data_IF_315560640296
#
_entry.id   IF_315560640296
#
_cell.length_a   1.000
_cell.length_b   1.000
_cell.length_c   1.000
_cell.angle_alpha   90.00
_cell.angle_beta   90.00
_cell.angle_gamma   90.00
#
_symmetry.space_group_name_H-M   'P 1'
#
loop_
_entity.id
_entity.type
_entity.pdbx_description
1 polymer ?
#
# COMPACT_ATOMS: atom_id res chain seq x y z
N UNK A 1 -16.46 9.42 4.63
CA UNK A 1 -15.11 9.85 4.54
C UNK A 1 -14.12 9.40 5.34
N UNK A 2 -13.20 8.79 4.65
CA UNK A 2 -12.01 8.12 5.18
C UNK A 2 -10.52 9.18 5.64
N UNK A 3 -10.57 9.28 6.70
CA UNK A 3 -10.13 10.31 7.16
C UNK A 3 -8.33 10.01 7.51
N UNK A 4 -8.31 9.02 7.84
CA UNK A 4 -7.00 8.47 7.90
C UNK A 4 -6.87 6.87 6.97
N UNK A 5 -4.95 7.03 6.58
CA UNK A 5 -4.44 6.02 5.40
C UNK A 5 -5.28 4.52 6.27
N UNK A 6 -5.96 4.03 5.27
CA UNK A 6 -6.67 2.31 5.45
C UNK A 6 -5.93 1.75 5.54
N UNK A 7 -5.59 0.49 6.15
CA UNK A 7 -4.61 -0.25 6.11
C UNK A 7 -5.45 -2.07 6.11
N UNK A 8 -5.28 -2.57 4.86
CA UNK A 8 -5.38 -3.85 4.59
C UNK A 8 -4.89 -4.87 4.19
N UNK A 9 -4.99 -6.29 4.58
CA UNK A 9 -4.14 -7.46 4.21
C UNK A 9 -4.56 -8.38 3.44
N UNK A 10 -3.93 -9.15 2.37
CA UNK A 10 -4.59 -10.11 2.04
C UNK A 10 -3.21 -11.58 2.14
N UNK A 11 -3.38 -12.53 2.82
CA UNK A 11 -2.88 -13.49 3.21
C UNK A 11 -2.80 -14.36 1.58
N UNK A 12 -1.42 -14.57 1.02
CA UNK A 12 -1.52 -15.16 -0.02
C UNK A 12 -0.36 -16.28 0.68
N UNK A 13 -0.49 -17.35 -0.03
CA UNK A 13 0.35 -18.90 0.02
C UNK A 13 1.74 -18.62 0.64
N UNK A 14 2.66 -17.91 -0.06
CA UNK A 14 4.00 -17.62 0.53
C UNK A 14 4.43 -15.98 0.64
N UNK A 15 3.28 -15.15 0.89
CA UNK A 15 3.70 -13.34 1.18
C UNK A 15 2.23 -13.13 1.63
N UNK A 16 2.60 -11.87 2.12
CA UNK A 16 1.45 -10.99 2.76
C UNK A 16 1.31 -9.60 1.60
N UNK A 17 0.27 -9.50 0.98
CA UNK A 17 -0.02 -8.36 0.23
C UNK A 17 -0.71 -7.43 1.27
N UNK A 18 -0.02 -6.24 1.36
CA UNK A 18 -0.28 -5.16 1.94
C UNK A 18 -0.93 -4.14 1.44
N UNK A 19 -1.83 -3.46 1.57
CA UNK A 19 -2.83 -2.54 0.73
C UNK A 19 -2.89 -1.31 1.58
N UNK A 20 -2.58 0.03 1.14
CA UNK A 20 -2.52 1.14 1.79
C UNK A 20 -3.53 2.11 0.62
N UNK A 21 -4.64 2.45 1.76
CA UNK A 21 -5.81 3.10 1.13
C UNK A 21 -5.66 4.44 1.92
N UNK A 22 -5.22 5.43 1.05
CA UNK A 22 -5.01 6.48 0.32
C UNK A 22 -6.32 7.48 0.36
N UNK A 23 -6.27 8.64 1.13
CA UNK A 23 -7.85 9.21 0.80
C UNK A 23 -7.13 10.20 0.06
N UNK A 24 -8.31 10.20 -0.77
CA UNK A 24 -8.16 11.44 -1.80
C UNK A 24 -8.31 12.73 -2.10
N UNK A 25 -7.90 13.58 -1.01
CA UNK A 25 -8.19 14.96 -1.07
C UNK A 25 -6.57 15.36 -0.31
N UNK A 26 -5.98 16.60 -0.96
CA UNK A 26 -4.44 17.40 -1.09
C UNK A 26 -4.50 17.62 0.50
N UNK A 27 -5.24 17.47 1.40
CA UNK A 27 -5.01 17.62 3.23
C UNK A 27 -4.43 16.02 3.69
N UNK A 28 -3.99 15.09 3.05
CA UNK A 28 -3.00 14.08 2.98
C UNK A 28 -2.45 13.51 2.30
N UNK A 29 -2.03 14.90 1.10
CA UNK A 29 -0.73 14.43 0.45
C UNK A 29 0.47 14.53 0.99
N UNK A 30 0.93 15.23 2.08
CA UNK A 30 1.70 15.05 2.88
C UNK A 30 2.24 13.73 3.50
N UNK A 31 0.83 13.31 4.29
CA UNK A 31 0.93 11.79 4.73
C UNK A 31 0.81 10.66 3.70
N UNK A 32 1.15 10.94 2.65
CA UNK A 32 0.51 9.38 1.75
C UNK A 32 2.48 9.80 0.85
N UNK A 33 2.94 11.33 0.68
CA UNK A 33 4.38 11.10 0.43
C UNK A 33 5.00 10.75 1.59
N UNK A 34 5.04 10.73 2.76
CA UNK A 34 5.68 10.45 3.85
C UNK A 34 5.77 8.84 4.06
N UNK A 35 4.97 8.58 3.59
CA UNK A 35 4.44 7.04 3.26
C UNK A 35 5.05 5.88 1.89
N UNK A 36 5.46 6.78 1.24
CA UNK A 36 6.10 6.56 -0.72
C UNK A 36 7.58 6.09 -0.71
N UNK A 37 8.45 6.29 0.53
CA UNK A 37 9.49 5.44 0.08
C UNK A 37 9.38 3.87 0.26
N UNK A 38 10.00 3.41 -0.45
CA UNK A 38 9.57 1.42 -1.15
C UNK A 38 8.27 1.36 -1.12
N UNK A 39 7.23 2.01 -1.85
CA UNK A 39 6.11 2.18 -2.78
C UNK A 39 6.85 1.85 -4.31
N UNK A 40 6.56 0.53 -4.83
CA UNK A 40 7.27 0.19 -6.20
C UNK A 40 5.72 0.03 -6.72
N UNK A 41 4.43 -0.36 -6.77
CA UNK A 41 3.55 -0.56 -7.43
C UNK A 41 2.44 0.40 -6.77
N UNK A 42 1.16 1.06 -7.95
CA UNK A 42 0.25 1.68 -7.29
C UNK A 42 -0.82 1.32 -8.10
N UNK A 43 -2.21 1.08 -7.85
CA UNK A 43 -3.63 0.57 -8.54
C UNK A 43 -4.58 1.95 -8.35
N UNK A 44 -4.72 2.44 -9.59
CA UNK A 44 -5.53 3.32 -9.88
C UNK A 44 -6.97 3.22 -9.98
N UNK A 45 -7.73 3.26 -8.49
CA UNK A 45 -9.60 2.76 -9.50
C UNK A 45 -10.00 3.64 -9.91
N UNK A 46 -11.01 3.15 -10.71
CA UNK A 46 -11.64 4.21 -11.82
C UNK A 46 -13.19 3.27 -11.65
N UNK A 47 -14.41 4.21 -11.73
CA UNK A 47 -15.64 3.02 -11.76
C UNK A 47 -16.05 3.22 -13.17
N UNK A 48 -16.64 2.48 -13.73
CA UNK A 48 -16.77 2.03 -15.07
C UNK A 48 -18.12 2.83 -15.39
N UNK A 49 -19.08 3.19 -14.34
CA UNK A 49 -20.27 4.10 -14.56
C UNK A 49 -20.05 5.91 -14.14
N UNK A 50 -18.97 5.87 -13.63
CA UNK A 50 -18.47 7.22 -13.67
C UNK A 50 -17.58 8.32 -14.26
N UNK A 51 -16.36 6.48 -14.92
CA UNK A 51 -15.42 7.23 -15.22
C UNK A 51 -14.54 8.15 -14.92
N UNK A 52 -13.73 8.98 -15.70
CA UNK A 52 -12.64 9.77 -14.83
C UNK A 52 -13.25 10.96 -14.22
N UNK A 53 -12.92 11.32 -12.89
CA UNK A 53 -13.12 12.56 -11.68
C UNK A 53 -12.25 13.27 -11.53
N UNK A 54 -12.28 14.15 -10.89
CA UNK A 54 -11.58 15.11 -10.69
C UNK A 54 -10.78 14.60 -9.61
N UNK A 55 -11.19 13.56 -8.49
CA UNK A 55 -9.89 12.86 -7.61
C UNK A 55 -9.29 11.82 -8.48
N UNK A 56 -9.47 11.32 -9.36
CA UNK A 56 -8.64 10.89 -10.16
C UNK A 56 -7.64 11.48 -11.10
N UNK A 57 -8.13 12.45 -11.84
CA UNK A 57 -7.22 13.40 -12.49
C UNK A 57 -5.90 13.87 -10.81
N UNK A 58 -6.33 14.60 -9.94
CA UNK A 58 -5.26 14.69 -8.96
C UNK A 58 -4.30 13.55 -8.63
N UNK A 59 -4.87 11.94 -8.41
CA UNK A 59 -4.26 10.80 -8.14
C UNK A 59 -3.12 10.85 -9.50
N UNK A 60 -3.66 10.82 -10.75
CA UNK A 60 -3.10 11.00 -11.51
C UNK A 60 -1.51 11.71 -11.50
N UNK A 61 -1.86 13.09 -11.03
CA UNK A 61 -0.82 13.99 -11.35
C UNK A 61 0.40 13.93 -10.01
N UNK A 62 -0.39 13.26 -8.95
CA UNK A 62 0.73 12.75 -8.15
C UNK A 62 1.50 11.62 -8.27
N UNK A 63 0.56 10.35 -9.11
CA UNK A 63 1.28 9.17 -8.97
C UNK A 63 2.16 9.88 -10.80
N UNK A 64 2.54 10.53 -11.38
CA UNK A 64 3.20 11.19 -12.52
C UNK A 64 4.58 11.61 -11.44
N UNK A 65 4.38 12.34 -10.36
CA UNK A 65 5.35 12.46 -9.42
C UNK A 65 6.33 11.65 -8.77
N UNK A 66 5.72 10.03 -8.76
CA UNK A 66 6.33 9.19 -8.17
C UNK A 66 7.14 8.33 -9.09
N UNK A 67 8.18 7.96 -8.88
CA UNK A 67 8.99 6.76 -9.58
C UNK A 67 8.59 5.37 -9.46
N UNK A 68 7.34 5.26 -9.68
CA UNK A 68 6.59 3.68 -9.67
C UNK A 68 7.44 3.03 -10.44
N UNK A 69 7.32 1.80 -10.44
CA UNK A 69 7.89 0.65 -11.28
C UNK A 69 6.67 0.20 -11.82
N UNK A 70 5.41 0.19 -11.30
CA UNK A 70 4.10 0.47 -12.40
C UNK A 70 2.96 1.03 -11.82
N UNK A 71 2.09 1.45 -12.50
CA UNK A 71 0.40 1.58 -12.61
C UNK A 71 -0.21 0.68 -12.89
N UNK A 72 -0.80 0.07 -12.10
CA UNK A 72 -1.96 -0.79 -12.83
C UNK A 72 -3.55 -0.02 -12.29
N UNK A 73 -4.23 -0.07 -13.27
CA UNK A 73 -5.60 0.48 -13.17
C UNK A 73 -6.76 -0.56 -13.38
N UNK A 74 -7.85 -0.46 -12.08
CA UNK A 74 -8.76 -1.21 -12.09
C UNK A 74 -10.02 -0.33 -12.04
N UNK A 75 -10.39 -0.76 -13.26
CA UNK A 75 -12.00 -0.35 -13.70
C UNK A 75 -13.36 -1.26 -12.59
N UNK A 76 -13.74 -0.50 -11.65
CA UNK A 76 -14.50 -1.27 -11.12
C UNK A 76 -15.98 -0.63 -11.50
N UNK A 77 -16.94 -1.68 -10.46
CA UNK A 77 -18.22 -1.78 -10.74
C UNK A 77 -19.02 -1.86 -12.45
N UNK A 78 -17.95 -3.07 -12.50
CA UNK A 78 -17.95 -3.54 -14.24
C UNK A 78 -19.33 -4.12 -14.41
N UNK A 79 -20.13 -4.00 -13.49
CA UNK A 79 -21.73 -4.66 -13.76
C UNK A 79 -22.49 -3.59 -13.92
N UNK A 80 -22.10 -2.15 -13.51
CA UNK A 80 -22.86 -1.21 -14.19
C UNK A 80 -22.87 -0.37 -15.59
N UNK A 81 -21.66 -1.10 -16.11
CA UNK A 81 -21.19 -0.38 -17.32
C UNK A 81 -21.55 -1.40 -18.60
N UNK A 82 -21.97 -1.08 -19.50
CA UNK A 82 -21.55 -1.91 -21.12
C UNK A 82 -19.85 -2.18 -21.42
N UNK A 83 -19.70 -3.40 -22.39
CA UNK A 83 -18.32 -3.50 -23.12
C UNK A 83 -17.70 -2.13 -23.97
N UNK A 84 -18.86 -1.77 -24.48
CA UNK A 84 -18.14 0.01 -25.43
C UNK A 84 -17.76 0.81 -24.48
N UNK A 85 -18.76 1.09 -23.32
CA UNK A 85 -18.44 1.86 -22.26
C UNK A 85 -16.79 1.78 -21.56
N UNK A 86 -16.94 0.22 -20.97
CA UNK A 86 -15.42 0.02 -20.61
C UNK A 86 -14.38 0.38 -21.48
N UNK A 87 -14.63 -0.35 -22.83
CA UNK A 87 -13.64 -0.40 -23.83
C UNK A 87 -13.25 1.62 -24.58
N UNK A 88 -14.49 2.31 -23.90
CA UNK A 88 -13.81 3.59 -24.36
C UNK A 88 -13.31 4.43 -23.30
N UNK A 89 -13.71 4.07 -22.17
CA UNK A 89 -12.92 4.42 -20.93
C UNK A 89 -11.37 4.11 -20.85
N UNK A 90 -11.41 2.53 -21.49
CA UNK A 90 -9.56 2.30 -21.36
C UNK A 90 -8.46 2.94 -22.45
N UNK A 91 -9.79 3.26 -23.23
CA UNK A 91 -8.24 3.86 -24.23
C UNK A 91 -8.86 5.08 -24.09
N UNK A 92 -9.55 5.75 -23.68
CA UNK A 92 -9.10 7.50 -23.11
C UNK A 92 -8.43 7.71 -22.11
N UNK A 93 -8.25 6.85 -20.84
CA UNK A 93 -6.96 6.61 -19.91
C UNK A 93 -5.51 6.13 -20.90
N UNK A 94 -5.85 5.47 -21.50
CA UNK A 94 -4.22 5.67 -22.37
C UNK A 94 -3.98 6.51 -23.60
N UNK A 95 -4.95 7.26 -24.25
CA UNK A 95 -4.58 8.26 -24.89
C UNK A 95 -4.41 9.82 -23.87
N UNK A 96 -5.50 10.23 -22.62
CA UNK A 96 -5.01 10.96 -22.35
C UNK A 96 -3.88 11.46 -21.23
N UNK A 97 -3.61 10.02 -20.63
CA UNK A 97 -2.78 9.92 -19.93
C UNK A 97 -1.24 9.10 -20.31
N UNK A 98 -0.47 9.33 -20.67
CA UNK A 98 0.42 9.14 -21.12
C UNK A 98 1.61 8.02 -20.09
N UNK A 99 1.63 8.66 -18.78
CA UNK A 99 2.21 7.42 -17.66
C UNK A 99 0.75 5.73 -17.31
N UNK A 100 -0.25 5.99 -17.93
CA UNK A 100 -0.95 4.96 -18.12
C UNK A 100 -0.69 4.25 -19.64
N UNK A 101 0.05 4.96 -20.51
CA UNK A 101 -0.10 3.97 -21.61
C UNK A 101 0.78 2.28 -21.70
N UNK A 102 1.28 2.06 -20.85
CA UNK A 102 1.77 0.88 -20.57
C UNK A 102 1.14 -0.42 -19.30
N UNK A 103 0.18 0.57 -19.02
CA UNK A 103 -0.47 0.07 -17.30
C UNK A 103 -1.38 -0.92 -18.06
N UNK A 104 -1.11 -1.70 -16.56
CA UNK A 104 -2.42 -2.93 -16.86
C UNK A 104 -3.66 -2.63 -16.16
N UNK A 105 -4.49 -2.74 -17.17
CA UNK A 105 -5.89 -2.75 -16.87
C UNK A 105 -6.90 -4.07 -16.42
N UNK A 106 -7.42 -3.55 -15.12
CA UNK A 106 -7.97 -5.24 -14.86
C UNK A 106 -9.83 -4.66 -14.95
N UNK A 107 -10.65 -5.27 -15.65
CA UNK A 107 -11.84 -4.88 -15.18
C UNK A 107 -12.91 -5.65 -14.45
N UNK A 108 -13.33 -5.24 -13.30
CA UNK A 108 -14.37 -6.26 -12.10
C UNK A 108 -15.52 -5.33 -11.31
N UNK A 109 -15.90 -6.01 -11.00
CA UNK A 109 -16.67 -6.00 -10.11
C UNK A 109 -17.28 -6.96 -8.85
N UNK A 110 -17.30 -6.18 -7.87
CA UNK A 110 -16.79 -7.16 -6.43
C UNK A 110 -18.40 -7.09 -6.39
N UNK A 111 -19.35 -6.43 -6.85
CA UNK A 111 -20.66 -7.34 -6.58
C UNK A 111 -20.83 -8.69 -7.19
N UNK A 112 -20.61 -8.90 -8.62
CA UNK A 112 -20.51 -9.93 -8.80
C UNK A 112 -18.76 -10.87 -8.87
N UNK A 113 -18.17 -10.52 -8.62
CA UNK A 113 -16.58 -11.07 -8.19
C UNK A 113 -16.18 -11.21 -9.85
N UNK A 114 -16.71 -10.40 -10.95
CA UNK A 114 -15.89 -10.45 -11.92
C UNK A 114 -14.40 -10.30 -11.69
N UNK A 115 -13.38 -10.62 -12.65
CA UNK A 115 -11.88 -10.56 -12.63
C UNK A 115 -11.38 -10.28 -11.44
N UNK A 116 -11.57 -10.04 -10.09
CA UNK A 116 -11.21 -10.67 -8.87
C UNK A 116 -9.77 -11.41 -8.74
N UNK A 117 -10.48 -12.86 -9.28
CA UNK A 117 -9.72 -13.58 -9.15
C UNK A 117 -8.44 -13.21 -10.08
N UNK A 118 -8.42 -13.20 -11.21
CA UNK A 118 -7.32 -12.41 -12.30
C UNK A 118 -6.80 -11.90 -11.51
N UNK A 119 -6.96 -10.34 -10.70
CA UNK A 119 -6.70 -9.60 -10.44
C UNK A 119 -5.50 -9.68 -8.91
N UNK A 120 -6.54 -10.63 -8.77
CA UNK A 120 -5.56 -11.66 -7.23
C UNK A 120 -4.25 -12.20 -7.78
N UNK A 121 -4.30 -12.71 -8.50
CA UNK A 121 -3.14 -13.94 -9.45
C UNK A 121 -2.24 -13.24 -10.27
N UNK A 122 -2.54 -12.13 -11.14
CA UNK A 122 -1.76 -11.16 -10.89
C UNK A 122 -0.88 -9.94 -10.32
N UNK A 123 -1.40 -9.79 -9.34
CA UNK A 123 -0.52 -9.55 -7.56
C UNK A 123 0.28 -9.77 -7.16
N UNK A 124 -0.22 -11.32 -6.97
CA UNK A 124 0.37 -12.75 -6.69
C UNK A 124 1.70 -12.86 -6.93
N UNK A 125 1.67 -12.46 -8.27
CA UNK A 125 3.33 -12.50 -9.11
C UNK A 125 4.02 -11.45 -9.05
N UNK A 126 3.87 -10.43 -8.30
CA UNK A 126 4.65 -9.12 -8.38
C UNK A 126 5.66 -9.10 -7.62
N UNK A 127 6.84 -8.87 -8.33
CA UNK A 127 8.16 -9.17 -7.57
C UNK A 127 8.45 -8.38 -6.37
N UNK A 128 8.57 -9.06 -5.32
CA UNK A 128 9.01 -8.39 -4.11
C UNK A 128 10.31 -7.53 -4.38
N UNK A 129 10.30 -5.70 -4.13
CA UNK A 129 11.05 -5.14 -4.58
C UNK A 129 11.81 -4.46 -3.20
N UNK A 130 11.36 -4.71 -2.28
CA UNK A 130 12.12 -4.06 -1.20
C UNK A 130 13.33 -4.35 -0.63
N UNK A 131 14.30 -3.19 -0.58
CA UNK A 131 15.84 -3.31 -0.29
C UNK A 131 15.99 -3.81 0.84
N UNK A 132 16.09 -4.38 1.19
CA UNK A 132 16.69 -5.58 2.29
C UNK A 132 17.47 -5.41 3.11
N UNK A 133 18.96 -4.69 1.77
CA UNK A 133 20.30 -4.79 2.42
C UNK A 133 20.75 -3.45 2.53
N UNK A 134 19.22 -2.87 2.53
CA UNK A 134 20.01 -1.21 3.10
C UNK A 134 20.01 -0.83 4.49
N UNK A 135 20.27 0.26 5.01
CA UNK A 135 20.18 0.08 6.68
C UNK A 135 18.61 0.56 7.06
N UNK A 136 18.43 0.09 7.95
CA UNK A 136 17.00 0.03 8.51
C UNK A 136 16.37 1.36 8.77
N UNK A 137 14.94 1.30 7.87
CA UNK A 137 14.43 2.84 7.75
C UNK A 137 12.90 2.46 8.07
N UNK A 138 12.51 3.50 9.06
CA UNK A 138 10.92 3.10 9.71
C UNK A 138 10.15 4.14 9.59
N UNK A 139 9.09 4.63 8.86
CA UNK A 139 8.01 5.43 9.38
C UNK A 139 7.20 5.30 10.08
N UNK A 140 7.27 5.94 11.12
CA UNK A 140 6.24 6.29 12.66
C UNK A 140 4.73 6.29 11.81
N UNK A 141 3.89 5.90 11.60
CA UNK A 141 2.35 6.38 11.51
C UNK A 141 1.71 6.34 12.76
N UNK A 142 1.66 5.59 13.50
CA UNK A 142 1.19 5.91 15.37
C UNK A 142 2.11 5.60 16.45
N UNK A 143 1.55 5.85 17.48
CA UNK A 143 2.71 5.69 18.64
C UNK A 143 1.76 5.69 19.63
N UNK A 144 1.41 4.46 20.11
CA UNK A 144 0.55 3.79 21.61
C UNK A 144 1.52 3.69 22.35
N UNK A 145 0.96 4.06 23.89
CA UNK A 145 1.75 3.45 25.14
C UNK A 145 0.97 2.84 25.81
N UNK A 146 1.44 1.52 25.89
CA UNK A 146 0.70 0.11 26.47
C UNK A 146 1.11 -0.30 27.45
N UNK A 147 0.44 -0.25 28.62
CA UNK A 147 0.74 -0.87 30.18
C UNK A 147 1.76 -2.24 30.52
N UNK A 148 3.02 -2.20 30.65
CA UNK A 148 3.73 -2.96 30.59
C UNK A 148 4.65 -3.58 29.53
N UNK A 149 4.31 -2.70 28.92
CA UNK A 149 4.67 -3.45 27.58
C UNK A 149 6.02 -1.39 27.05
N UNK A 150 5.69 -0.52 27.46
CA UNK A 150 5.75 0.84 27.48
C UNK A 150 5.07 1.44 25.90
N UNK A 151 6.37 2.05 24.95
CA UNK A 151 6.03 2.77 24.18
C UNK A 151 6.01 1.80 22.72
N UNK A 152 5.00 1.72 22.28
CA UNK A 152 4.74 0.81 21.11
C UNK A 152 4.38 2.08 19.61
N UNK A 153 5.08 2.04 19.10
CA UNK A 153 5.18 2.52 17.38
C UNK A 153 4.67 1.56 16.64
N UNK A 154 3.36 1.70 15.43
CA UNK A 154 3.33 1.08 13.95
C UNK A 154 3.49 2.21 13.20
N UNK A 155 3.49 1.60 11.77
CA UNK A 155 4.24 2.21 10.42
C UNK A 155 4.76 1.24 9.75
N UNK A 156 5.94 2.15 8.78
CA UNK A 156 5.88 1.59 7.66
C UNK A 156 7.55 1.14 7.50
N UNK A 157 8.26 -0.43 7.45
CA UNK A 157 9.39 -0.37 7.06
C UNK A 157 10.07 0.12 5.48
N UNK A 158 10.47 1.05 4.82
CA UNK A 158 11.00 1.30 3.92
C UNK A 158 12.29 0.37 3.14
N UNK A 159 13.25 0.26 4.05
CA UNK A 159 14.35 -0.94 3.41
C UNK A 159 14.83 -1.69 4.75
N UNK A 160 15.47 -2.47 4.71
CA UNK A 160 16.65 -3.30 6.02
C UNK A 160 15.85 -4.39 6.54
N UNK A 161 16.38 -5.07 7.55
CA UNK A 161 15.72 -5.58 8.28
C UNK A 161 16.49 -5.48 10.10
N UNK A 162 14.84 -5.40 10.80
CA UNK A 162 15.88 -5.07 12.53
C UNK A 162 15.34 -6.76 13.04
N UNK A 163 15.96 -6.63 14.11
CA UNK A 163 15.55 -7.50 15.00
C UNK A 163 15.08 -6.94 15.99
N UNK A 164 14.43 -8.04 17.12
CA UNK A 164 14.39 -7.53 18.79
C UNK A 164 15.87 -7.60 19.41
N UNK A 165 16.26 -6.99 19.93
CA UNK A 165 17.19 -6.53 20.66
C UNK A 165 18.47 -5.25 19.67
N UNK A 166 17.83 -5.20 18.23
CA UNK A 166 18.88 -3.62 17.44
C UNK A 166 18.25 -2.85 18.19
N UNK A 167 19.36 -1.68 18.09
CA UNK A 167 19.58 -0.45 18.54
C UNK A 167 19.45 0.27 16.88
N UNK A 168 18.47 0.93 16.87
CA UNK A 168 17.34 2.05 16.07
C UNK A 168 18.20 3.31 17.05
N UNK A 169 18.22 4.92 15.60
CA UNK A 169 17.72 6.03 15.83
C UNK A 169 16.84 6.83 15.52
N UNK A 170 16.35 7.30 16.90
CA UNK A 170 15.34 8.21 16.32
C UNK A 170 16.11 9.48 15.43
N UNK A 171 14.69 9.98 14.97
CA UNK A 171 15.00 11.09 13.31
C UNK A 171 15.87 12.14 14.68
N UNK A 172 15.26 12.52 15.78
CA UNK A 172 16.33 13.58 16.61
C UNK A 172 17.45 12.90 17.54
N UNK A 173 18.22 11.76 17.49
CA UNK A 173 19.66 11.26 16.88
C UNK A 173 19.56 10.43 18.33
N UNK A 174 18.42 10.35 19.21
CA UNK A 174 18.07 9.48 20.35
C UNK A 174 18.19 7.97 20.21
N UNK A 175 19.08 6.81 20.93
CA UNK A 175 19.05 5.75 20.55
C UNK A 175 18.10 5.25 21.19
N UNK A 176 17.55 4.17 20.68
CA UNK A 176 16.01 2.92 20.92
C UNK A 176 16.45 1.80 20.93
N UNK A 177 15.65 0.82 21.74
CA UNK A 177 16.01 -0.56 21.58
C UNK A 177 14.81 -1.40 21.26
N UNK A 178 14.87 -2.16 20.15
CA UNK A 178 13.87 -2.64 19.56
C UNK A 178 13.34 -3.87 20.58
N UNK A 179 12.01 -4.06 21.45
CA UNK A 179 11.95 -4.47 22.73
C UNK A 179 10.87 -6.26 22.32
N UNK A 180 9.85 -5.77 21.23
CA UNK A 180 8.98 -6.35 20.72
C UNK A 180 8.98 -5.80 19.35
N UNK A 181 8.35 -7.23 18.24
CA UNK A 181 8.27 -6.52 16.85
C UNK A 181 7.69 -7.41 16.32
N UNK A 182 6.88 -6.93 15.94
CA UNK A 182 5.22 -7.62 15.37
C UNK A 182 5.07 -7.15 13.76
N UNK A 183 5.84 -8.36 13.10
CA UNK A 183 5.76 -8.10 11.41
C UNK A 183 4.44 -8.79 10.93
N UNK A 184 3.51 -8.13 10.44
CA UNK A 184 3.02 -8.77 9.30
C UNK A 184 3.87 -8.95 7.60
N UNK A 185 4.59 -9.88 7.82
CA UNK A 185 5.15 -10.24 6.71
C UNK A 185 6.18 -10.88 6.73
N UNK A 186 5.68 -12.50 6.06
CA UNK A 186 6.45 -13.31 5.95
C UNK A 186 6.74 -14.71 6.46
N UNK A 187 7.03 -14.20 8.16
CA UNK A 187 7.22 -15.20 8.67
C UNK A 187 6.25 -14.91 10.30
N UNK A 188 5.45 -15.91 10.09
CA UNK A 188 4.96 -16.47 11.30
C UNK A 188 5.94 -16.70 12.64
N UNK A 189 6.50 -15.29 13.51
CA UNK A 189 7.40 -15.49 13.98
C UNK A 189 6.44 -15.73 15.81
N UNK A 190 6.46 -16.92 16.29
CA UNK A 190 5.13 -16.94 17.40
C UNK A 190 5.49 -16.10 18.51
N UNK A 191 4.29 -15.34 18.85
CA UNK A 191 4.27 -14.85 19.75
C UNK A 191 3.60 -15.59 20.70
N UNK A 192 4.88 -15.73 22.31
CA UNK A 192 4.59 -16.29 23.34
C UNK A 192 5.46 -15.92 24.36
N UNK A 193 4.33 -15.59 25.54
CA UNK A 193 4.31 -14.58 26.80
C UNK A 193 5.19 -15.42 27.45
N UNK A 194 6.48 -14.57 28.06
CA UNK A 194 7.34 -14.61 28.78
C UNK A 194 7.23 -14.26 30.14
N UNK A 195 7.09 -14.59 31.22
CA UNK A 195 6.97 -13.82 32.69
C UNK A 195 7.71 -12.85 33.15
N UNK A 196 7.20 -11.87 33.44
CA UNK A 196 8.29 -10.62 34.58
C UNK A 196 8.63 -11.69 36.06
N UNK A 197 10.19 -11.34 35.57
CA UNK A 197 11.07 -11.64 37.31
C UNK A 197 12.50 -11.09 36.59
N UNK A 198 13.48 -10.22 37.14
CA UNK A 198 13.11 -9.05 38.60
C UNK A 198 13.36 -7.74 38.43
#
# INVERSE_FOLDING_TARGET
MTIDLGYAYLPLKDQILGFIDVPGHERFLANMLAGLGGIHYAMLIVAADEGVQAQTIEHLNILSLLQLQEIMVVITKADRADAQQIDALEQQLCEQYAILANSKFFVTSATSGQGIETLRDYLAQLPELSDTEKPFRYAIDRIFTIKGAGTVVTGTAFAGKVAIDDELYLSNGQKVRVKISTHKTNKAQKAWQGNASR
#
